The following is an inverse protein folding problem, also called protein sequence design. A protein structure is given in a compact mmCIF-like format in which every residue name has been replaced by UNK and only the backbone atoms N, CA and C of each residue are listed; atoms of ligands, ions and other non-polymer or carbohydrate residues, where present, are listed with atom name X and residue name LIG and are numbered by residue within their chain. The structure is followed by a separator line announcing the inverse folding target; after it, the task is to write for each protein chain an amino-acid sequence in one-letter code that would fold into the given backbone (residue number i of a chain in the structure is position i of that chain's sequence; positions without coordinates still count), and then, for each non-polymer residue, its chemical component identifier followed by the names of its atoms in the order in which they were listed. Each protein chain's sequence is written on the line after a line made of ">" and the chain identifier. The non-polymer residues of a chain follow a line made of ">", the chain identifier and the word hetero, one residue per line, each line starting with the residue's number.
data_IF_214911182493
#
_entry.id   IF_214911182493
#
_cell.length_a   1.000
_cell.length_b   1.000
_cell.length_c   1.000
_cell.angle_alpha   90.00
_cell.angle_beta   90.00
_cell.angle_gamma   90.00
#
_symmetry.space_group_name_H-M   'P 1'
#
loop_
_entity.id
_entity.type
_entity.pdbx_description
1 polymer ?
#
# COMPACT_ATOMS: atom_id res chain seq x y z
N UNK A 1 -30.31 8.73 0.90
CA UNK A 1 -28.52 9.62 0.43
C UNK A 1 -27.58 8.91 0.88
N UNK A 2 -27.25 8.57 -0.04
CA UNK A 2 -26.23 7.86 -0.09
C UNK A 2 -24.85 8.45 -0.71
N UNK A 3 -23.86 8.70 0.74
CA UNK A 3 -22.69 9.47 0.17
C UNK A 3 -21.94 8.65 -0.64
N UNK A 4 -21.93 9.50 -1.94
CA UNK A 4 -20.94 9.53 -3.05
C UNK A 4 -19.23 9.19 -2.26
N UNK A 5 -18.84 8.21 -2.12
CA UNK A 5 -17.23 7.93 -1.92
C UNK A 5 -17.30 6.92 -2.86
N UNK A 6 -16.29 7.89 -3.44
CA UNK A 6 -15.58 6.58 -4.74
C UNK A 6 -14.25 5.73 -4.00
N UNK A 7 -14.73 4.80 -3.95
CA UNK A 7 -13.89 3.94 -3.02
C UNK A 7 -12.70 3.94 -4.18
N UNK A 8 -11.31 3.91 -3.46
CA UNK A 8 -10.46 3.17 -3.69
C UNK A 8 -10.77 1.50 -4.69
N UNK A 9 -10.51 1.46 -5.56
CA UNK A 9 -11.32 0.00 -6.65
C UNK A 9 -11.20 -1.11 -5.59
N UNK A 10 -12.56 -1.51 -4.98
CA UNK A 10 -12.30 -2.31 -3.96
C UNK A 10 -11.76 -3.49 -3.71
N UNK A 11 -11.38 -3.86 -5.16
CA UNK A 11 -10.25 -4.86 -5.70
C UNK A 11 -8.84 -4.78 -4.81
N UNK A 12 -8.24 -3.49 -5.06
CA UNK A 12 -6.80 -3.15 -4.95
C UNK A 12 -6.86 -3.17 -2.97
N UNK A 13 -7.03 -2.52 -2.42
CA UNK A 13 -8.05 -2.80 -0.94
C UNK A 13 -8.02 -3.69 -0.47
N UNK A 14 -8.52 -4.82 -0.69
CA UNK A 14 -8.94 -6.23 -0.80
C UNK A 14 -7.78 -7.28 -0.68
N UNK A 15 -7.43 -6.92 -1.98
CA UNK A 15 -5.51 -7.66 -2.13
C UNK A 15 -4.93 -7.12 -1.35
N UNK A 16 -4.43 -6.04 -0.55
CA UNK A 16 -3.70 -5.23 0.14
C UNK A 16 -4.21 -6.20 1.95
N UNK A 17 -5.39 -6.28 2.04
CA UNK A 17 -5.77 -6.92 2.91
C UNK A 17 -5.74 -7.95 3.37
N UNK A 18 -5.55 -8.81 2.39
CA UNK A 18 -5.58 -9.86 1.63
C UNK A 18 -3.78 -10.56 2.17
N UNK A 19 -2.85 -9.85 1.54
CA UNK A 19 -1.86 -9.58 1.69
C UNK A 19 -1.60 -9.55 2.65
N UNK A 20 -2.10 -8.72 3.95
CA UNK A 20 -1.89 -8.70 5.56
C UNK A 20 -1.83 -9.92 6.18
N UNK A 21 -3.34 -10.13 5.98
CA UNK A 21 -3.79 -11.44 6.33
C UNK A 21 -2.87 -12.72 6.25
N UNK A 22 -2.61 -12.71 5.20
CA UNK A 22 -1.49 -14.25 4.41
C UNK A 22 -0.36 -13.55 4.91
N UNK A 23 0.23 -12.31 5.63
CA UNK A 23 1.47 -12.25 5.90
C UNK A 23 2.43 -11.70 4.40
N UNK A 24 2.57 -11.98 3.94
CA UNK A 24 3.33 -11.47 2.18
C UNK A 24 3.92 -10.52 2.30
N UNK A 25 4.66 -11.01 1.48
CA UNK A 25 5.68 -9.95 1.05
C UNK A 25 5.39 -9.44 -0.16
N UNK A 26 5.46 -7.75 -0.24
CA UNK A 26 4.83 -7.42 -2.02
C UNK A 26 6.33 -6.70 -1.97
N UNK A 27 6.55 -6.82 -3.57
CA UNK A 27 7.65 -5.98 -4.07
C UNK A 27 6.75 -4.71 -4.66
N UNK A 28 6.70 -3.36 -3.61
CA UNK A 28 6.09 -2.57 -4.49
C UNK A 28 6.81 -1.51 -4.89
N UNK A 29 6.49 -0.47 -6.24
CA UNK A 29 6.80 0.20 -6.97
C UNK A 29 5.81 1.66 -6.31
N UNK A 30 6.94 2.55 -5.91
CA UNK A 30 5.94 4.26 -5.60
C UNK A 30 6.98 5.07 -5.94
N UNK A 31 6.37 6.41 -6.33
CA UNK A 31 6.98 7.29 -6.11
C UNK A 31 7.29 8.36 -4.68
N UNK A 32 8.31 8.49 -5.18
CA UNK A 32 8.85 9.02 -3.47
C UNK A 32 8.44 10.43 -3.80
N UNK A 33 9.23 11.71 -2.47
CA UNK A 33 8.20 12.92 -2.75
C UNK A 33 9.02 13.67 -3.81
N UNK A 34 10.15 13.21 -4.09
CA UNK A 34 11.24 13.79 -5.32
C UNK A 34 10.32 13.39 -6.26
N UNK A 35 9.29 12.35 -7.09
CA UNK A 35 9.17 12.18 -7.92
C UNK A 35 9.87 10.93 -8.93
N UNK A 36 10.50 10.68 -7.72
CA UNK A 36 11.25 9.06 -8.26
C UNK A 36 10.67 7.92 -8.23
N UNK A 37 11.25 7.04 -9.11
CA UNK A 37 10.55 5.82 -8.55
C UNK A 37 11.18 5.04 -7.41
N UNK A 38 10.65 4.56 -6.78
CA UNK A 38 11.30 3.90 -5.64
C UNK A 38 11.07 2.55 -5.73
N UNK A 39 11.73 1.37 -5.50
CA UNK A 39 10.99 -0.73 -5.73
C UNK A 39 11.62 -1.17 -4.51
N UNK A 40 10.77 -1.56 -3.73
CA UNK A 40 11.21 -2.17 -2.31
C UNK A 40 10.29 -2.93 -1.65
N UNK A 41 10.88 -4.05 -1.40
CA UNK A 41 9.93 -5.27 -1.02
C UNK A 41 9.98 -5.45 0.78
N UNK A 42 8.62 -5.01 0.64
CA UNK A 42 7.91 -4.89 1.66
C UNK A 42 6.52 -5.89 2.19
N UNK A 43 6.59 -5.53 3.67
CA UNK A 43 5.40 -6.90 3.92
C UNK A 43 4.93 -5.53 4.81
N UNK A 44 3.02 -6.00 4.00
CA UNK A 44 2.19 -4.74 4.22
C UNK A 44 1.89 -5.16 6.01
N UNK A 45 1.26 -4.26 6.65
CA UNK A 45 0.97 -4.45 7.91
C UNK A 45 -0.36 -3.97 8.61
N UNK A 46 -0.92 -2.68 7.89
CA UNK A 46 -1.42 -2.15 8.30
C UNK A 46 -2.27 -1.17 6.82
N UNK A 47 -3.66 -0.83 6.44
CA UNK A 47 -3.95 0.17 6.04
C UNK A 47 -4.78 1.69 6.66
N UNK A 48 -4.24 2.70 6.69
CA UNK A 48 -4.60 3.89 6.92
C UNK A 48 -5.40 4.97 6.23
N UNK A 49 -6.52 4.94 6.15
CA UNK A 49 -6.95 6.22 5.80
C UNK A 49 -7.56 7.76 6.68
N UNK A 50 -6.53 8.28 6.39
CA UNK A 50 -6.33 9.97 7.11
C UNK A 50 -6.21 11.35 6.23
N UNK A 51 -7.60 11.96 6.19
CA UNK A 51 -7.88 13.26 5.27
C UNK A 51 -7.70 13.25 4.06
N UNK A 52 -8.89 12.15 3.82
CA UNK A 52 -9.29 11.90 2.63
C UNK A 52 -7.85 11.25 1.45
N UNK A 53 -6.93 10.53 2.25
CA UNK A 53 -5.40 9.83 1.41
C UNK A 53 -5.50 8.45 2.13
N UNK A 54 -5.25 7.46 1.25
CA UNK A 54 -4.50 6.26 1.97
C UNK A 54 -3.25 5.89 1.84
N UNK A 55 -3.07 5.39 3.18
CA UNK A 55 -1.64 5.28 3.14
C UNK A 55 -1.68 3.88 3.56
N UNK A 56 -0.73 2.86 3.21
CA UNK A 56 -0.07 1.63 3.52
C UNK A 56 0.84 1.63 4.88
N UNK A 57 0.42 0.82 5.14
CA UNK A 57 1.52 0.88 6.53
C UNK A 57 2.28 -0.86 6.21
N UNK A 58 4.03 -0.44 5.92
CA UNK A 58 4.40 -1.73 5.77
C UNK A 58 5.81 -1.90 6.50
N UNK A 59 6.48 -3.00 6.32
CA UNK A 59 7.45 -3.20 7.00
C UNK A 59 8.71 -3.62 5.89
N UNK A 60 9.69 -2.88 5.68
CA UNK A 60 10.69 -3.73 5.16
C UNK A 60 11.71 -4.97 5.81
N UNK A 61 12.28 -5.60 4.72
CA UNK A 61 13.26 -6.79 4.98
C UNK A 61 14.34 -6.35 6.64
N UNK A 62 14.65 -4.91 6.85
CA UNK A 62 15.07 -4.87 7.87
C UNK A 62 14.39 -4.05 8.99
N UNK A 63 12.96 -4.57 9.38
CA UNK A 63 12.14 -4.40 10.21
C UNK A 63 11.74 -2.93 10.32
N UNK A 64 12.18 -1.98 9.57
CA UNK A 64 11.95 -0.83 9.37
C UNK A 64 10.42 -0.50 9.03
N UNK A 65 9.39 0.78 9.86
CA UNK A 65 7.82 0.66 9.13
C UNK A 65 8.64 2.29 8.46
N UNK A 66 7.65 1.73 6.87
CA UNK A 66 7.09 2.75 6.02
C UNK A 66 5.34 2.73 5.24
N UNK A 67 5.73 4.01 5.23
CA UNK A 67 3.99 4.17 5.23
C UNK A 67 4.30 5.25 4.32
N UNK A 68 3.23 4.05 2.69
CA UNK A 68 3.69 4.53 1.46
C UNK A 68 2.20 5.41 1.06
N UNK A 69 1.74 6.29 0.32
CA UNK A 69 0.27 6.59 0.05
C UNK A 69 0.06 5.94 -1.39
N UNK A 70 -1.23 4.98 -0.57
CA UNK A 70 -1.71 4.29 -2.12
C UNK A 70 -1.74 4.99 -3.62
N UNK A 71 -1.93 6.39 -3.54
CA UNK A 71 -1.84 7.11 -4.65
C UNK A 71 -0.42 7.20 -5.57
N UNK A 72 0.19 6.96 -4.68
CA UNK A 72 1.66 7.03 -4.91
C UNK A 72 2.02 5.64 -5.62
N UNK A 73 1.29 4.72 -5.22
CA UNK A 73 1.72 3.39 -5.78
C UNK A 73 1.89 3.32 -7.08
N UNK A 74 3.00 3.17 -7.92
CA UNK A 74 2.66 2.17 -9.70
C UNK A 74 2.11 1.25 -9.34
N UNK A 75 2.56 0.18 -9.24
CA UNK A 75 2.54 -1.05 -9.20
C UNK A 75 3.05 -1.73 -7.63
N UNK A 76 2.48 -3.21 -7.46
CA UNK A 76 2.55 -4.22 -6.64
C UNK A 76 2.44 -5.33 -7.11
N UNK A 77 3.56 -5.89 -6.74
CA UNK A 77 3.54 -8.03 -7.16
C UNK A 77 3.99 -8.55 -6.28
N UNK A 78 3.31 -9.98 -6.08
CA UNK A 78 3.74 -10.54 -5.14
C UNK A 78 4.96 -11.72 -4.62
N UNK A 79 5.87 -11.10 -4.16
CA UNK A 79 6.82 -12.16 -3.43
C UNK A 79 6.49 -13.46 -3.24
N UNK A 80 5.67 -14.32 -4.23
CA UNK A 80 5.26 -15.48 -3.29
C UNK A 80 6.62 -16.57 -3.32
#
# INVERSE_FOLDING_TARGET
>A
MKREYTPIPCALYSEYELAILRRRTLRVRWKDRYGMDRVETLKPVDLRTRRHAEFMIARNQLGQQRVLRLDRIINTKDEG
#
